data_IF_856960724120
#
_entry.id   IF_856960724120
#
_cell.length_a   1.000
_cell.length_b   1.000
_cell.length_c   1.000
_cell.angle_alpha   90.00
_cell.angle_beta   90.00
_cell.angle_gamma   90.00
#
_symmetry.space_group_name_H-M   'P 1'
#
loop_
_entity.id
_entity.type
_entity.pdbx_description
1 polymer ?
#
# COMPACT_ATOMS: atom_id res chain seq x y z
N UNK A 1 -5.03 43.09 -9.31
CA UNK A 1 -5.01 42.22 -10.38
C UNK A 1 -4.01 42.33 -11.43
N UNK A 2 -3.21 41.92 -11.32
CA UNK A 2 -2.17 42.39 -12.40
C UNK A 2 -2.68 42.05 -13.88
N UNK A 3 -2.72 43.45 -14.85
CA UNK A 3 -3.23 43.87 -16.31
C UNK A 3 -2.64 42.34 -17.11
N UNK A 4 -3.36 41.45 -17.49
CA UNK A 4 -2.99 40.46 -18.56
C UNK A 4 -2.44 40.99 -19.58
N UNK A 5 -1.33 40.83 -20.38
CA UNK A 5 -0.45 41.25 -21.40
C UNK A 5 -1.94 41.46 -22.61
N UNK A 6 -1.92 42.01 -23.74
CA UNK A 6 -3.22 42.28 -24.39
C UNK A 6 -3.36 41.19 -25.56
N UNK A 7 -2.06 40.55 -25.81
CA UNK A 7 -2.41 39.12 -26.77
C UNK A 7 -3.03 38.00 -25.53
N UNK A 8 -2.45 38.01 -24.65
CA UNK A 8 -3.46 36.60 -23.72
C UNK A 8 -4.77 37.40 -23.26
N UNK A 9 -5.07 38.81 -23.64
CA UNK A 9 -6.50 39.16 -23.25
C UNK A 9 -7.28 38.70 -23.98
N UNK A 10 -6.61 39.25 -25.22
CA UNK A 10 -7.69 39.00 -26.47
C UNK A 10 -7.87 37.77 -27.20
N UNK A 11 -7.20 36.46 -26.44
CA UNK A 11 -7.11 35.15 -26.78
C UNK A 11 -8.59 34.47 -26.81
N UNK A 12 -9.53 34.01 -27.71
CA UNK A 12 -10.77 33.88 -27.46
C UNK A 12 -11.02 32.86 -26.30
N UNK A 13 -10.13 32.41 -25.68
CA UNK A 13 -10.28 30.96 -24.62
C UNK A 13 -10.08 31.76 -23.40
N UNK A 14 -9.29 32.93 -22.99
CA UNK A 14 -9.11 33.92 -21.71
C UNK A 14 -10.73 34.92 -21.68
N UNK A 15 -10.68 35.50 -23.02
CA UNK A 15 -12.52 35.62 -22.66
C UNK A 15 -13.44 34.67 -22.55
N UNK A 16 -13.39 33.49 -23.15
CA UNK A 16 -14.71 32.59 -22.89
C UNK A 16 -14.42 32.35 -21.40
N UNK A 17 -13.55 32.02 -20.63
CA UNK A 17 -12.97 32.51 -18.84
C UNK A 17 -13.46 33.18 -18.44
N UNK A 18 -13.03 34.66 -18.74
CA UNK A 18 -13.55 36.12 -18.21
C UNK A 18 -14.64 35.77 -18.33
N UNK A 19 -15.50 36.07 -19.50
CA UNK A 19 -17.30 35.56 -19.11
C UNK A 19 -17.61 34.65 -18.59
N UNK A 20 -17.36 33.18 -18.08
CA UNK A 20 -17.58 32.42 -17.21
C UNK A 20 -17.36 32.96 -15.76
N UNK A 21 -16.38 33.73 -15.59
CA UNK A 21 -16.17 33.96 -14.30
C UNK A 21 -17.02 35.23 -13.53
N UNK A 22 -17.18 36.02 -14.64
CA UNK A 22 -17.94 37.44 -14.68
C UNK A 22 -19.49 36.86 -14.20
N UNK A 23 -20.13 35.75 -14.50
CA UNK A 23 -21.22 34.92 -14.55
C UNK A 23 -21.46 34.13 -13.30
N UNK A 24 -19.96 33.49 -12.85
CA UNK A 24 -20.28 32.69 -11.74
C UNK A 24 -19.96 33.57 -10.33
N UNK A 25 -19.33 34.63 -10.53
CA UNK A 25 -19.63 35.30 -8.99
C UNK A 25 -17.93 35.11 -8.52
N UNK A 26 -17.48 35.82 -7.29
CA UNK A 26 -16.65 35.67 -6.41
C UNK A 26 -16.42 34.00 -5.78
N UNK A 27 -15.12 33.59 -6.06
CA UNK A 27 -15.15 32.33 -4.91
C UNK A 27 -15.00 32.12 -4.04
N UNK A 28 -15.37 31.90 -2.73
CA UNK A 28 -15.59 31.66 -1.58
C UNK A 28 -14.81 30.70 -0.96
N UNK A 29 -14.22 30.74 0.35
CA UNK A 29 -13.55 29.82 0.76
C UNK A 29 -14.50 28.08 0.68
N UNK A 30 -13.84 27.38 -0.13
CA UNK A 30 -14.51 25.99 -0.43
C UNK A 30 -14.71 24.98 0.71
N UNK A 31 -15.48 25.20 1.85
CA UNK A 31 -16.11 23.89 2.86
C UNK A 31 -16.61 22.74 1.93
N UNK A 32 -16.10 21.55 1.41
CA UNK A 32 -16.75 20.92 0.91
C UNK A 32 -17.89 19.75 2.33
N UNK A 33 -19.06 20.03 1.64
CA UNK A 33 -19.91 19.60 2.52
C UNK A 33 -19.52 17.80 2.68
N UNK A 34 -19.49 17.18 3.64
CA UNK A 34 -18.73 16.02 3.66
C UNK A 34 -19.99 14.60 3.26
N UNK A 35 -20.83 14.90 3.76
CA UNK A 35 -21.88 13.71 3.35
C UNK A 35 -22.30 13.75 1.90
N UNK A 36 -22.04 14.91 1.38
CA UNK A 36 -21.60 15.04 -0.16
C UNK A 36 -20.44 14.02 -0.45
N UNK A 37 -19.17 14.75 -0.21
CA UNK A 37 -18.41 13.78 -0.69
C UNK A 37 -18.12 12.68 -0.49
N UNK A 38 -19.24 11.96 0.81
CA UNK A 38 -19.10 10.47 1.42
C UNK A 38 -19.95 9.75 -0.10
N UNK A 39 -21.00 10.99 -0.27
CA UNK A 39 -21.95 10.06 -1.28
C UNK A 39 -21.34 9.45 -2.60
N UNK A 40 -20.32 10.99 -3.38
CA UNK A 40 -19.45 11.12 -3.97
C UNK A 40 -18.58 9.86 -4.31
N UNK A 41 -17.45 9.59 -3.42
CA UNK A 41 -16.62 8.29 -3.15
C UNK A 41 -17.19 7.16 -3.33
N UNK A 42 -18.68 6.84 -2.68
CA UNK A 42 -19.54 5.51 -2.32
C UNK A 42 -19.69 5.30 -3.87
N UNK A 43 -20.38 6.09 -4.60
CA UNK A 43 -21.05 6.28 -5.84
C UNK A 43 -19.94 5.90 -6.99
N UNK A 44 -18.35 6.42 -6.82
CA UNK A 44 -17.51 6.25 -7.62
C UNK A 44 -17.21 4.77 -7.88
N UNK A 45 -17.23 3.95 -6.49
CA UNK A 45 -16.72 2.24 -6.16
C UNK A 45 -16.20 2.13 -5.13
N UNK A 46 -15.86 3.13 -4.06
CA UNK A 46 -15.39 3.00 -2.93
C UNK A 46 -16.13 2.16 -1.89
N UNK A 47 -15.72 1.07 -1.20
CA UNK A 47 -16.45 0.44 -0.69
C UNK A 47 -16.51 1.34 0.89
N UNK A 48 -15.83 1.85 1.21
CA UNK A 48 -15.61 2.97 2.12
C UNK A 48 -15.00 4.13 2.39
N UNK A 49 -14.98 5.27 3.04
CA UNK A 49 -14.18 6.62 2.89
C UNK A 49 -14.16 7.14 3.90
N UNK A 50 -12.79 8.05 4.32
CA UNK A 50 -12.36 8.66 5.30
C UNK A 50 -11.72 9.92 5.09
N UNK A 51 -12.23 10.92 6.04
CA UNK A 51 -11.23 12.17 5.34
C UNK A 51 -10.83 12.68 6.78
N UNK A 52 -9.53 12.82 6.84
CA UNK A 52 -8.72 13.50 7.60
C UNK A 52 -8.05 15.25 6.80
N UNK A 53 -7.61 15.83 8.04
CA UNK A 53 -6.80 17.14 7.54
C UNK A 53 -5.50 17.01 7.72
N UNK A 54 -5.10 17.61 6.72
CA UNK A 54 -3.42 17.74 6.58
C UNK A 54 -2.70 17.48 7.24
N UNK A 55 -3.13 18.93 8.80
CA UNK A 55 -2.37 19.29 9.43
C UNK A 55 -2.36 18.19 10.96
N UNK A 56 -3.99 17.17 10.68
CA UNK A 56 -4.04 16.17 11.84
C UNK A 56 -2.58 15.99 12.57
N UNK A 57 -2.33 15.48 13.92
CA UNK A 57 -0.72 15.67 14.29
C UNK A 57 -0.17 14.58 14.09
N UNK A 58 -1.02 12.91 13.91
CA UNK A 58 -0.38 12.29 13.39
C UNK A 58 0.49 11.66 11.75
N UNK A 59 0.09 12.98 11.25
CA UNK A 59 0.05 13.04 9.56
C UNK A 59 1.68 13.99 9.87
N UNK A 60 2.65 14.46 10.58
CA UNK A 60 3.07 15.56 10.20
C UNK A 60 4.10 15.28 8.91
N UNK A 61 4.36 13.99 9.11
CA UNK A 61 5.41 13.36 8.25
C UNK A 61 4.91 13.08 7.14
N UNK A 62 3.79 13.96 6.36
CA UNK A 62 2.66 13.04 5.12
C UNK A 62 3.15 14.95 4.20
N UNK A 63 2.92 15.84 5.44
CA UNK A 63 2.79 17.13 5.25
C UNK A 63 3.64 17.92 3.83
N UNK A 64 5.19 17.71 4.24
CA UNK A 64 5.71 18.05 3.17
C UNK A 64 5.45 17.56 1.63
N UNK A 65 5.48 16.11 1.13
CA UNK A 65 5.22 15.47 0.66
C UNK A 65 3.86 15.81 -0.19
N UNK A 66 3.22 15.81 0.34
CA UNK A 66 1.34 16.30 0.31
C UNK A 66 1.29 17.91 -0.33
N UNK A 67 1.58 18.52 0.19
CA UNK A 67 1.67 20.16 -0.41
C UNK A 67 3.07 20.32 -1.54
N UNK A 68 3.97 19.49 -1.82
CA UNK A 68 4.99 19.29 -2.81
C UNK A 68 4.10 18.78 -4.17
N UNK A 69 3.45 17.66 -4.09
CA UNK A 69 2.53 17.32 -5.26
C UNK A 69 1.40 18.31 -5.48
N UNK A 70 1.00 18.76 -4.43
CA UNK A 70 -0.58 19.44 -4.27
C UNK A 70 -0.35 20.83 -3.35
N UNK A 71 0.00 21.92 -4.11
CA UNK A 71 0.22 22.59 -3.63
C UNK A 71 -1.25 23.15 -2.97
N UNK A 72 -1.21 24.28 -1.42
CA UNK A 72 -2.73 24.22 -0.93
C UNK A 72 -3.53 23.05 -0.69
N UNK A 73 -3.06 21.69 -0.57
CA UNK A 73 -3.66 20.82 0.06
C UNK A 73 -3.89 21.25 1.16
N UNK A 74 -4.99 20.70 1.47
CA UNK A 74 -5.98 20.90 3.26
C UNK A 74 -6.53 19.83 3.96
N UNK A 75 -7.11 18.77 2.90
CA UNK A 75 -7.07 17.60 3.55
C UNK A 75 -7.18 16.59 2.75
N UNK A 76 -6.63 15.31 3.49
CA UNK A 76 -6.76 13.84 2.64
C UNK A 76 -7.96 13.21 2.33
N UNK A 77 -8.46 12.55 1.53
CA UNK A 77 -9.51 11.41 1.23
C UNK A 77 -9.18 9.93 1.13
N UNK A 78 -9.13 9.25 2.39
CA UNK A 78 -8.91 7.68 2.29
C UNK A 78 -9.73 6.89 1.73
N UNK A 79 -9.68 6.23 0.78
CA UNK A 79 -10.67 5.23 0.16
C UNK A 79 -10.47 3.87 0.81
N UNK A 80 -11.11 2.98 1.02
CA UNK A 80 -11.21 1.91 1.17
C UNK A 80 -11.83 0.82 -0.36
N UNK A 81 -11.16 -0.48 -0.24
CA UNK A 81 -12.08 -1.06 -1.75
C UNK A 81 -11.39 -2.45 -0.98
N UNK A 82 -12.90 -3.14 -1.06
CA UNK A 82 -12.45 -4.56 -0.52
C UNK A 82 -12.27 -5.80 -1.68
N UNK A 83 -11.06 -6.69 -1.40
CA UNK A 83 -10.97 -7.91 -2.09
C UNK A 83 -11.36 -9.25 -1.37
N UNK A 84 -11.88 -10.01 -2.05
CA UNK A 84 -12.39 -11.35 -2.25
C UNK A 84 -11.40 -12.28 -1.41
N UNK A 85 -11.74 -12.62 0.09
CA UNK A 85 -11.46 -13.14 0.81
C UNK A 85 -10.56 -14.75 0.62
N UNK A 86 -11.46 -15.27 -0.14
CA UNK A 86 -10.68 -16.74 -0.51
C UNK A 86 -10.33 -16.43 -1.89
N UNK A 87 -9.83 -15.37 -2.78
CA UNK A 87 -8.96 -15.51 -3.11
C UNK A 87 -7.22 -15.06 -2.95
N UNK A 88 -7.51 -14.36 -1.72
CA UNK A 88 -6.17 -13.86 -0.66
C UNK A 88 -6.11 -14.83 0.29
N UNK A 89 -7.10 -15.90 0.13
CA UNK A 89 -6.69 -17.11 1.20
C UNK A 89 -5.79 -18.26 0.60
N UNK A 90 -6.31 -18.50 -1.07
CA UNK A 90 -5.97 -19.48 -1.46
C UNK A 90 -4.40 -19.71 -1.60
N UNK A 91 -3.53 -20.75 -1.11
CA UNK A 91 -2.14 -21.08 -1.64
C UNK A 91 -1.80 -20.88 -2.83
N UNK A 92 -2.99 -20.84 -3.97
CA UNK A 92 -2.43 -20.35 -5.33
C UNK A 92 -2.33 -19.25 -5.43
N UNK A 93 -0.80 -18.53 -5.73
CA UNK A 93 -0.35 -17.57 -5.85
C UNK A 93 -0.71 -16.52 -6.77
N UNK A 94 -1.04 -17.19 -7.62
CA UNK A 94 -1.75 -16.46 -8.94
C UNK A 94 -2.87 -16.02 -8.82
N UNK A 95 -3.54 -16.62 -7.58
CA UNK A 95 -5.02 -16.22 -7.61
C UNK A 95 -5.20 -14.51 -6.46
N UNK A 96 -4.01 -15.22 -5.20
CA UNK A 96 -4.19 -14.00 -4.93
C UNK A 96 -3.21 -12.95 -5.62
N UNK A 97 -2.35 -12.93 -6.13
CA UNK A 97 -1.81 -11.70 -7.13
C UNK A 97 -3.11 -11.12 -8.15
N UNK A 98 -3.61 -12.05 -8.66
CA UNK A 98 -4.67 -11.32 -9.46
C UNK A 98 -5.84 -10.44 -9.11
N UNK A 99 -6.24 -10.97 -7.81
CA UNK A 99 -6.87 -10.14 -6.54
C UNK A 99 -6.19 -8.98 -6.24
N UNK A 100 -5.28 -8.68 -5.90
CA UNK A 100 -4.39 -7.63 -5.39
C UNK A 100 -4.12 -6.57 -6.85
N UNK A 101 -4.17 -7.09 -7.75
CA UNK A 101 -3.51 -6.69 -9.01
C UNK A 101 -5.30 -5.81 -9.15
N UNK A 102 -5.93 -6.81 -9.45
CA UNK A 102 -7.41 -5.94 -10.09
C UNK A 102 -8.33 -5.11 -8.93
N UNK A 103 -7.79 -5.66 -7.92
CA UNK A 103 -8.80 -4.46 -6.62
C UNK A 103 -7.59 -2.98 -6.76
N UNK A 104 -6.36 -3.81 -7.09
CA UNK A 104 -5.50 -2.20 -7.12
C UNK A 104 -5.76 -1.39 -8.22
N UNK A 105 -6.06 -1.61 -9.58
CA UNK A 105 -6.48 -1.31 -11.05
C UNK A 105 -8.71 -0.51 -10.05
N UNK A 106 -9.21 -0.99 -10.09
CA UNK A 106 -10.29 -0.85 -9.43
C UNK A 106 -10.20 0.74 -8.51
N UNK A 107 -9.15 0.61 -7.04
CA UNK A 107 -9.30 1.62 -6.22
C UNK A 107 -8.63 2.85 -7.19
N UNK A 108 -7.74 2.63 -8.03
CA UNK A 108 -7.03 3.69 -8.83
C UNK A 108 -8.44 4.35 -9.90
N UNK A 109 -8.86 3.76 -10.52
CA UNK A 109 -10.10 4.19 -11.25
C UNK A 109 -11.43 4.85 -10.43
N UNK A 110 -11.81 4.20 -9.20
CA UNK A 110 -12.10 5.39 -8.51
C UNK A 110 -11.52 6.53 -8.01
N UNK A 111 -10.27 6.17 -7.51
CA UNK A 111 -9.93 7.43 -7.21
C UNK A 111 -9.39 8.80 -7.80
N UNK A 112 -9.47 7.96 -9.91
CA UNK A 112 -9.85 8.72 -10.86
C UNK A 112 -10.88 9.33 -10.89
N UNK A 113 -11.91 8.66 -11.00
CA UNK A 113 -13.06 9.51 -10.82
C UNK A 113 -14.02 10.26 -10.12
N UNK A 114 -13.33 10.32 -8.56
CA UNK A 114 -13.42 11.32 -7.88
C UNK A 114 -12.54 12.38 -8.22
N UNK A 115 -11.42 12.14 -8.31
CA UNK A 115 -10.42 13.78 -8.98
C UNK A 115 -11.40 14.55 -9.83
N UNK A 116 -11.49 13.91 -10.86
CA UNK A 116 -12.48 14.31 -12.23
C UNK A 116 -13.70 14.91 -11.42
N UNK A 117 -14.67 14.29 -10.54
CA UNK A 117 -15.72 15.26 -10.05
C UNK A 117 -15.73 16.55 -9.40
N UNK A 118 -14.41 16.01 -8.53
CA UNK A 118 -13.56 17.43 -7.34
C UNK A 118 -13.75 18.26 -8.58
N UNK A 119 -12.88 17.93 -9.34
CA UNK A 119 -12.56 19.51 -10.39
C UNK A 119 -13.61 19.89 -11.29
N UNK A 120 -14.38 18.85 -11.99
CA UNK A 120 -15.55 19.57 -12.54
C UNK A 120 -17.03 20.42 -10.93
N UNK A 121 -16.71 20.02 -10.23
CA UNK A 121 -17.21 20.76 -8.88
C UNK A 121 -16.42 22.09 -8.80
N UNK A 122 -14.89 21.98 -9.36
CA UNK A 122 -14.17 23.46 -9.26
C UNK A 122 -13.28 23.06 -8.49
N UNK A 123 -12.72 21.93 -7.22
CA UNK A 123 -11.97 22.31 -6.59
C UNK A 123 -10.42 21.62 -7.25
N UNK A 124 -9.10 21.68 -6.62
CA UNK A 124 -8.25 21.00 -7.15
C UNK A 124 -8.07 19.54 -6.33
N UNK A 125 -7.34 18.61 -6.83
CA UNK A 125 -7.54 16.76 -5.86
C UNK A 125 -6.58 16.73 -6.99
N UNK A 126 -5.64 15.78 -6.19
CA UNK A 126 -4.90 14.97 -6.99
C UNK A 126 -4.82 13.59 -6.30
N UNK A 127 -4.93 12.41 -7.12
CA UNK A 127 -4.90 10.58 -6.58
C UNK A 127 -3.46 10.65 -6.81
N UNK A 128 -1.99 9.88 -5.84
CA UNK A 128 -1.16 9.15 -6.10
C UNK A 128 -1.78 7.77 -6.20
N UNK A 129 -0.76 7.33 -7.21
CA UNK A 129 -0.81 5.66 -6.68
C UNK A 129 -1.29 5.01 -5.66
N UNK A 130 -2.29 3.87 -5.90
CA UNK A 130 -2.89 3.24 -4.32
C UNK A 130 -1.55 2.43 -4.08
N UNK A 131 -0.90 1.54 -5.02
CA UNK A 131 -0.25 0.12 -4.81
C UNK A 131 1.08 0.35 -4.92
N UNK A 132 1.66 1.10 -6.56
CA UNK A 132 2.61 0.72 -7.04
C UNK A 132 3.68 2.08 -7.16
N UNK A 133 3.79 2.70 -6.10
CA UNK A 133 4.52 4.23 -6.26
C UNK A 133 5.61 4.02 -7.29
N UNK A 134 5.98 5.35 -8.29
CA UNK A 134 6.43 5.04 -8.93
C UNK A 134 7.75 6.21 -9.15
N UNK A 135 8.25 7.13 -7.80
CA UNK A 135 9.29 7.99 -7.91
C UNK A 135 10.17 7.26 -7.70
N UNK A 136 11.13 6.60 -8.23
CA UNK A 136 12.06 6.00 -8.26
C UNK A 136 13.14 6.32 -8.47
N UNK A 137 13.76 7.63 -8.73
CA UNK A 137 14.40 8.46 -8.67
C UNK A 137 14.95 8.50 -6.92
N UNK A 138 13.84 8.32 -6.12
CA UNK A 138 14.24 8.36 -4.72
C UNK A 138 14.37 6.85 -3.74
N UNK A 139 14.27 5.62 -4.72
CA UNK A 139 14.69 4.62 -4.51
C UNK A 139 16.27 4.56 -3.83
N UNK A 140 16.40 4.11 -2.63
CA UNK A 140 15.81 3.12 -1.83
C UNK A 140 14.82 3.81 -0.94
N UNK A 141 14.60 5.09 -0.80
CA UNK A 141 13.89 5.69 -0.17
C UNK A 141 12.64 6.17 -0.08
N UNK A 142 11.81 7.43 0.21
CA UNK A 142 10.18 7.87 -0.02
C UNK A 142 9.97 8.06 -1.36
N UNK A 143 9.82 6.73 -1.97
CA UNK A 143 8.93 6.75 -3.78
C UNK A 143 7.94 6.76 -3.77
N UNK A 144 7.00 6.99 -2.78
CA UNK A 144 5.96 7.28 -2.76
C UNK A 144 5.44 8.61 -2.17
N UNK A 145 3.66 9.52 -2.85
CA UNK A 145 3.60 10.54 -2.31
C UNK A 145 2.71 11.06 -1.16
N UNK A 146 2.37 9.69 -0.86
CA UNK A 146 1.96 9.83 0.43
C UNK A 146 1.56 8.02 1.07
N UNK A 147 1.65 8.35 2.02
CA UNK A 147 1.40 6.75 3.14
C UNK A 147 0.20 6.48 3.81
N UNK A 148 -1.03 5.91 2.74
CA UNK A 148 -2.20 5.55 3.04
C UNK A 148 -2.63 4.77 3.96
N UNK A 149 -1.70 3.87 4.81
CA UNK A 149 -1.98 3.25 6.23
C UNK A 149 -2.35 4.22 7.10
N UNK A 150 -0.98 5.33 7.16
CA UNK A 150 -1.28 6.44 8.31
C UNK A 150 -2.59 7.61 8.08
N UNK A 151 -2.83 7.68 6.94
CA UNK A 151 -4.25 8.53 6.48
C UNK A 151 -5.53 7.81 6.78
N UNK A 152 -5.59 6.53 6.71
CA UNK A 152 -6.53 5.50 6.72
C UNK A 152 -7.04 5.05 8.36
N UNK A 153 -5.90 5.31 9.31
CA UNK A 153 -5.60 5.17 10.58
C UNK A 153 -6.71 6.54 11.37
N UNK A 154 -5.63 7.66 10.57
CA UNK A 154 -6.07 9.02 11.38
C UNK A 154 -7.94 9.48 10.64
N UNK A 155 -7.92 8.83 9.66
CA UNK A 155 -9.59 9.50 9.02
C UNK A 155 -10.54 8.53 9.95
N UNK A 156 -9.75 6.96 11.25
CA UNK A 156 -10.92 6.47 11.26
C UNK A 156 -11.52 4.91 10.57
N UNK A 157 -10.90 4.79 9.41
CA UNK A 157 -11.34 3.43 8.53
C UNK A 157 -10.84 2.47 9.13
N UNK A 158 -10.03 2.33 10.05
CA UNK A 158 -9.12 1.32 11.14
C UNK A 158 -7.68 1.66 11.87
N UNK A 159 -7.24 0.60 12.17
CA UNK A 159 -6.00 0.65 13.34
C UNK A 159 -5.04 -0.45 12.71
N UNK A 160 -3.87 -0.45 12.86
CA UNK A 160 -3.00 -1.31 12.56
C UNK A 160 -2.73 -2.66 13.45
N UNK A 161 -2.96 -3.67 12.50
CA UNK A 161 -2.85 -4.69 13.59
C UNK A 161 -1.13 -5.24 13.45
N UNK A 162 -0.98 -6.00 14.32
CA UNK A 162 0.34 -6.62 14.69
C UNK A 162 1.08 -7.15 13.14
N UNK A 163 0.47 -7.65 12.11
CA UNK A 163 0.96 -7.66 10.68
C UNK A 163 1.02 -6.57 10.18
N UNK A 164 1.15 -5.28 10.47
CA UNK A 164 1.61 -3.95 10.27
C UNK A 164 0.56 -3.86 8.60
N UNK A 165 -0.90 -4.48 8.78
CA UNK A 165 -1.78 -3.73 7.55
C UNK A 165 -2.93 -3.07 8.73
N UNK A 166 -3.63 -2.17 8.15
CA UNK A 166 -4.72 -1.70 8.80
C UNK A 166 -5.85 -2.65 8.21
N UNK A 167 -6.49 -2.68 9.45
CA UNK A 167 -7.75 -3.63 10.02
C UNK A 167 -8.73 -3.04 9.50
N UNK A 168 -9.97 -2.48 8.80
CA UNK A 168 -11.03 -2.32 9.13
C UNK A 168 -11.96 -2.89 10.00
N UNK A 169 -12.46 -2.15 10.80
CA UNK A 169 -13.66 -3.10 11.69
C UNK A 169 -14.64 -3.88 11.00
N UNK A 170 -15.50 -3.23 9.93
CA UNK A 170 -16.12 -4.09 9.50
C UNK A 170 -14.97 -5.22 8.61
N UNK A 171 -14.49 -4.64 7.10
CA UNK A 171 -14.17 -5.71 6.50
C UNK A 171 -12.53 -6.48 6.78
N UNK A 172 -12.08 -6.20 7.67
CA UNK A 172 -10.71 -6.50 8.28
C UNK A 172 -9.71 -5.88 7.55
N UNK A 173 -8.72 -7.08 7.46
CA UNK A 173 -7.27 -6.42 6.69
C UNK A 173 -7.70 -6.79 4.93
N UNK A 174 -8.70 -7.70 4.31
CA UNK A 174 -8.95 -7.32 3.17
C UNK A 174 -9.28 -6.59 2.37
N UNK A 175 -9.07 -5.13 2.82
CA UNK A 175 -8.48 -4.28 1.92
C UNK A 175 -7.45 -3.47 1.18
N UNK A 176 -7.25 -2.94 0.06
CA UNK A 176 -6.94 -1.61 -0.79
C UNK A 176 -7.25 -0.49 -0.07
N UNK A 177 -6.08 0.40 0.04
CA UNK A 177 -6.30 1.54 0.42
C UNK A 177 -5.75 2.74 -0.43
N UNK A 178 -6.31 3.85 -0.71
CA UNK A 178 -5.96 4.71 -1.36
C UNK A 178 -5.80 6.14 -0.94
N UNK A 179 -5.37 7.54 -1.15
CA UNK A 179 -5.33 8.71 -0.54
C UNK A 179 -5.17 9.61 -1.45
N UNK A 180 -6.81 10.45 -1.84
CA UNK A 180 -5.93 12.10 -2.25
C UNK A 180 -6.20 12.99 -1.62
N UNK A 181 -5.39 14.06 -2.51
CA UNK A 181 -5.57 15.02 -1.87
C UNK A 181 -6.44 16.35 -2.16
N UNK A 182 -6.74 17.45 -1.18
CA UNK A 182 -7.53 17.97 -1.70
C UNK A 182 -7.54 19.74 -1.57
N UNK A 183 -7.33 20.82 -2.36
CA UNK A 183 -7.12 21.99 -1.41
C UNK A 183 -7.90 22.56 -1.14
N UNK A 184 -8.93 21.45 -0.65
CA UNK A 184 -10.35 22.49 0.47
C UNK A 184 -10.55 21.62 1.61
N UNK A 185 -11.27 22.50 2.32
CA UNK A 185 -11.35 21.72 3.79
C UNK A 185 -12.80 21.11 3.58
N UNK A 186 -12.96 20.32 4.50
CA UNK A 186 -14.45 19.72 4.57
C UNK A 186 -15.18 19.90 5.87
N UNK A 187 -16.55 20.01 5.63
CA UNK A 187 -17.52 20.25 7.06
C UNK A 187 -17.40 19.11 8.13
N UNK A 188 -17.01 17.87 8.27
CA UNK A 188 -16.59 17.11 9.11
C UNK A 188 -15.45 16.19 8.72
N UNK A 189 -14.24 15.79 9.73
CA UNK A 189 -13.17 14.86 9.40
C UNK A 189 -13.65 13.34 10.19
N UNK A 190 -13.22 12.31 9.89
CA UNK A 190 -12.96 11.33 10.55
C UNK A 190 -12.24 11.29 12.12
N UNK A 191 -12.92 10.09 12.88
CA UNK A 191 -11.76 10.42 14.09
C UNK A 191 -11.36 8.71 14.42
N UNK A 192 -10.30 8.38 14.62
CA UNK A 192 -9.61 7.40 15.04
C UNK A 192 -10.85 6.58 16.08
N UNK A 193 -10.43 5.20 15.31
CA UNK A 193 -11.14 4.67 16.12
C UNK A 193 -10.43 4.28 17.70
N UNK A 194 -11.29 4.26 19.08
CA UNK A 194 -10.96 3.86 19.95
C UNK A 194 -10.23 2.71 20.17
N UNK A 195 -10.51 1.72 19.14
CA UNK A 195 -10.27 0.65 20.10
C UNK A 195 -9.35 -0.03 18.66
N UNK A 196 -8.56 -0.99 18.50
CA UNK A 196 -7.86 -1.62 17.36
C UNK A 196 -8.63 -3.49 17.20
N UNK A 197 -9.04 -3.31 15.90
CA UNK A 197 -9.88 -4.45 15.60
C UNK A 197 -8.63 -5.81 15.76
N UNK A 198 -7.81 -5.69 15.61
CA UNK A 198 -6.66 -6.52 15.80
C UNK A 198 -7.09 -7.96 17.31
N UNK A 199 -7.29 -9.17 17.20
CA UNK A 199 -7.59 -10.05 17.73
C UNK A 199 -7.07 -10.65 18.88
N UNK A 200 -5.65 -10.54 18.49
CA UNK A 200 -4.16 -10.20 19.15
C UNK A 200 -3.73 -11.88 19.09
N UNK A 201 -4.38 -12.60 18.07
CA UNK A 201 -4.43 -14.03 17.87
C UNK A 201 -3.03 -14.80 17.52
N UNK A 202 -1.99 -14.11 17.25
CA UNK A 202 -1.09 -14.49 16.29
C UNK A 202 -0.90 -15.05 15.43
N UNK A 203 -2.22 -15.62 14.88
CA UNK A 203 -2.63 -15.97 13.35
C UNK A 203 -1.12 -16.05 12.21
N UNK A 204 -1.62 -14.20 12.06
CA UNK A 204 -0.04 -13.67 11.11
C UNK A 204 1.27 -14.24 11.40
N UNK A 205 1.76 -14.19 12.86
CA UNK A 205 2.98 -14.41 13.12
C UNK A 205 2.98 -16.19 13.08
N UNK A 206 1.96 -17.27 13.08
CA UNK A 206 2.06 -18.58 13.21
C UNK A 206 2.40 -18.53 11.60
N UNK A 207 1.70 -17.59 10.71
CA UNK A 207 1.63 -18.01 8.95
C UNK A 207 2.93 -17.50 8.56
N UNK A 208 3.52 -16.55 8.90
CA UNK A 208 5.04 -15.96 8.16
C UNK A 208 5.82 -17.20 7.95
N UNK A 209 6.39 -17.11 6.62
CA UNK A 209 7.64 -18.48 6.51
C UNK A 209 8.51 -18.08 6.76
N UNK A 210 9.03 -16.46 7.11
CA UNK A 210 9.97 -15.70 7.28
C UNK A 210 10.53 -15.57 8.69
N UNK A 211 9.40 -15.65 9.46
CA UNK A 211 9.25 -15.34 10.68
C UNK A 211 9.46 -13.51 10.74
N UNK A 212 8.97 -12.63 9.97
CA UNK A 212 9.17 -11.18 9.77
C UNK A 212 8.07 -10.90 11.01
N UNK A 213 7.16 -11.33 11.50
CA UNK A 213 6.25 -10.60 12.37
C UNK A 213 6.49 -11.06 13.27
N UNK A 214 7.00 -10.54 14.99
CA UNK A 214 7.08 -10.56 16.09
C UNK A 214 5.83 -10.58 17.18
N UNK A 215 5.72 -11.38 18.21
CA UNK A 215 4.29 -11.98 18.71
C UNK A 215 3.80 -10.39 19.26
N UNK A 216 4.58 -9.31 19.49
CA UNK A 216 4.53 -7.89 20.43
C UNK A 216 3.97 -6.55 19.01
N UNK A 217 4.21 -6.69 18.13
CA UNK A 217 4.10 -6.24 16.74
C UNK A 217 5.58 -5.95 16.28
N UNK A 218 6.57 -6.40 16.51
CA UNK A 218 8.23 -6.22 15.91
C UNK A 218 7.73 -6.53 14.59
N UNK A 219 8.55 -6.25 13.77
CA UNK A 219 8.63 -6.84 12.07
C UNK A 219 9.66 -6.34 11.24
N UNK A 220 10.26 -7.27 11.10
CA UNK A 220 11.68 -7.42 10.34
C UNK A 220 11.13 -7.02 8.34
N UNK A 221 11.13 -6.13 8.26
CA UNK A 221 11.03 -5.54 6.71
C UNK A 221 11.44 -6.23 6.00
N UNK A 222 12.96 -6.30 6.24
CA UNK A 222 14.07 -6.62 5.48
C UNK A 222 13.85 -8.49 5.17
N UNK A 223 13.71 -9.25 5.86
CA UNK A 223 13.28 -10.72 5.66
C UNK A 223 11.81 -10.39 4.68
N UNK A 224 11.11 -9.42 5.38
CA UNK A 224 9.48 -9.83 4.79
C UNK A 224 9.72 -9.22 3.57
N UNK A 225 10.59 -8.07 3.01
CA UNK A 225 10.98 -7.51 1.01
C UNK A 225 12.16 -8.84 0.65
N UNK A 226 12.62 -9.28 1.55
CA UNK A 226 13.59 -10.39 0.61
C UNK A 226 12.70 -11.67 0.33
N UNK A 227 11.73 -11.66 0.94
CA UNK A 227 11.07 -13.13 0.34
C UNK A 227 9.52 -12.43 -0.59
N UNK A 228 9.17 -11.78 0.59
CA UNK A 228 7.37 -11.34 -0.30
C UNK A 228 7.80 -10.52 -1.54
N UNK A 229 8.27 -9.97 -1.39
CA UNK A 229 8.79 -8.90 -2.85
C UNK A 229 10.28 -9.63 -3.55
N UNK A 230 10.37 -10.20 -3.78
CA UNK A 230 11.60 -11.46 -4.36
C UNK A 230 11.24 -10.59 -5.68
N UNK A 231 10.08 -10.57 -6.56
CA UNK A 231 9.87 -9.98 -7.96
C UNK A 231 9.83 -8.29 -7.91
N UNK A 232 10.30 -7.81 -7.01
CA UNK A 232 9.70 -6.45 -7.11
C UNK A 232 11.69 -5.82 -7.31
N UNK A 233 11.68 -4.00 -6.78
CA UNK A 233 12.72 -3.49 -7.13
C UNK A 233 13.72 -4.19 -6.45
N UNK A 234 14.18 -4.31 -4.87
CA UNK A 234 15.07 -5.10 -4.67
C UNK A 234 15.57 -6.53 -4.90
N UNK A 235 14.44 -7.25 -5.51
CA UNK A 235 15.11 -8.58 -5.94
C UNK A 235 15.36 -8.27 -7.68
N UNK A 236 15.00 -7.50 -8.01
CA UNK A 236 15.30 -7.63 -9.54
C UNK A 236 16.99 -6.94 -9.52
N UNK A 237 17.44 -5.83 -8.72
CA UNK A 237 18.79 -5.47 -8.38
C UNK A 237 19.15 -6.88 -8.07
N UNK A 238 19.27 -7.53 -7.48
CA UNK A 238 19.51 -8.69 -7.03
C UNK A 238 19.86 -9.46 -7.98
N UNK A 239 18.66 -9.66 -9.01
CA UNK A 239 19.03 -10.40 -10.10
C UNK A 239 19.66 -10.29 -11.15
N UNK A 240 19.91 -8.72 -11.21
CA UNK A 240 20.41 -8.05 -12.67
C UNK A 240 22.01 -8.16 -12.02
N UNK A 241 22.40 -7.71 -10.82
CA UNK A 241 23.87 -8.03 -9.86
C UNK A 241 24.03 -9.38 -10.24
N UNK A 242 23.38 -10.84 -9.64
CA UNK A 242 23.35 -11.97 -10.30
C UNK A 242 23.85 -12.56 -11.64
N UNK A 243 23.29 -11.38 -12.73
CA UNK A 243 23.64 -11.84 -14.40
C UNK A 243 25.08 -11.24 -14.39
N UNK A 244 25.31 -9.66 -14.13
CA UNK A 244 26.71 -9.23 -14.41
C UNK A 244 28.11 -10.18 -13.40
N UNK A 245 28.06 -10.55 -12.41
CA UNK A 245 29.10 -11.25 -11.76
C UNK A 245 29.35 -12.76 -12.42
N UNK A 246 28.04 -13.53 -12.99
CA UNK A 246 28.20 -14.60 -13.52
C UNK A 246 29.27 -14.61 -14.87
N UNK A 247 29.89 -15.80 -14.72
CA UNK A 247 30.96 -15.75 -15.64
C UNK A 247 30.68 -16.16 -17.20
N UNK A 248 29.50 -17.13 -16.92
CA UNK A 248 28.78 -17.65 -18.35
C UNK A 248 27.46 -18.25 -17.98
N UNK A 249 26.40 -18.29 -19.03
CA UNK A 249 25.19 -19.13 -18.94
C UNK A 249 25.08 -19.79 -17.88
N UNK A 250 26.07 -21.35 -17.84
CA UNK A 250 26.18 -22.24 -17.01
C UNK A 250 26.22 -22.07 -15.46
N UNK A 251 27.15 -20.79 -15.20
CA UNK A 251 27.09 -20.24 -13.51
C UNK A 251 26.09 -19.74 -13.61
N UNK A 252 25.20 -18.94 -14.12
CA UNK A 252 24.00 -18.11 -14.15
C UNK A 252 22.95 -19.18 -13.57
N UNK A 253 22.76 -20.37 -14.19
CA UNK A 253 21.94 -21.30 -14.03
C UNK A 253 22.09 -21.76 -12.48
N UNK A 254 22.72 -22.54 -12.22
CA UNK A 254 23.65 -22.64 -10.80
C UNK A 254 22.59 -21.72 -9.93
N UNK A 255 23.38 -20.26 -10.06
CA UNK A 255 22.55 -19.26 -9.12
C UNK A 255 21.03 -18.92 -9.16
N UNK A 256 20.76 -19.36 -10.20
CA UNK A 256 19.07 -18.81 -11.05
C UNK A 256 18.58 -19.45 -11.49
N UNK A 257 17.46 -20.48 -11.11
CA UNK A 257 17.25 -21.29 -11.50
C UNK A 257 16.17 -20.94 -13.14
N UNK A 258 15.54 -21.54 -13.96
CA UNK A 258 14.98 -21.43 -15.07
C UNK A 258 13.52 -20.56 -14.34
N UNK A 259 12.62 -21.60 -13.18
CA UNK A 259 11.80 -21.27 -13.06
C UNK A 259 11.98 -19.70 -12.34
N UNK A 260 12.82 -19.67 -11.80
CA UNK A 260 13.40 -17.89 -11.00
C UNK A 260 13.31 -16.96 -12.32
N UNK A 261 13.91 -17.08 -13.31
CA UNK A 261 14.01 -16.31 -14.36
C UNK A 261 13.01 -16.02 -15.25
N UNK A 262 11.95 -17.18 -15.26
CA UNK A 262 10.79 -17.19 -16.01
C UNK A 262 9.83 -16.16 -14.80
N UNK A 263 9.70 -16.50 -13.69
CA UNK A 263 9.08 -15.99 -12.62
C UNK A 263 9.52 -14.49 -12.38
N UNK A 264 10.71 -13.53 -12.72
CA UNK A 264 11.51 -12.26 -13.16
C UNK A 264 10.53 -11.88 -14.06
N UNK A 265 10.49 -13.02 -15.27
CA UNK A 265 9.87 -12.01 -16.10
C UNK A 265 8.65 -11.95 -16.58
N UNK A 266 7.94 -12.62 -15.36
CA UNK A 266 6.28 -12.87 -15.63
C UNK A 266 6.26 -11.41 -14.83
N UNK A 267 6.74 -11.21 -13.82
CA UNK A 267 6.75 -9.83 -12.69
C UNK A 267 7.07 -9.09 -13.81
N UNK A 268 7.97 -8.79 -14.70
CA UNK A 268 8.35 -7.70 -15.27
C UNK A 268 7.08 -7.29 -16.43
N UNK A 269 6.52 -8.47 -16.82
CA UNK A 269 5.80 -8.36 -18.07
C UNK A 269 4.36 -8.24 -17.76
N UNK A 270 3.86 -8.69 -16.94
CA UNK A 270 2.64 -8.38 -16.55
C UNK A 270 2.58 -7.28 -15.28
N UNK A 271 2.79 -7.85 -14.00
CA UNK A 271 3.09 -6.95 -12.90
C UNK A 271 3.40 -7.40 -12.18
N UNK A 272 3.50 -6.80 -10.68
CA UNK A 272 4.97 -7.38 -9.96
C UNK A 272 3.81 -8.67 -9.00
N UNK A 273 4.47 -9.61 -8.99
CA UNK A 273 4.23 -10.55 -8.02
C UNK A 273 4.64 -10.90 -6.77
N UNK A 274 3.90 -10.97 -5.79
CA UNK A 274 3.88 -11.28 -4.52
C UNK A 274 4.19 -12.23 -4.33
N UNK A 275 4.92 -13.00 -3.74
CA UNK A 275 5.37 -14.45 -3.17
C UNK A 275 4.42 -14.82 -1.91
N UNK A 276 4.52 -13.90 -1.15
CA UNK A 276 3.41 -14.40 0.28
C UNK A 276 2.21 -13.31 -0.03
N UNK A 277 1.03 -13.61 1.08
CA UNK A 277 0.39 -12.61 1.85
C UNK A 277 -0.34 -13.45 3.10
N UNK A 278 0.51 -14.00 3.66
CA UNK A 278 -0.15 -15.20 4.68
C UNK A 278 -0.50 -14.44 5.96
N UNK A 279 -0.36 -12.94 6.39
CA UNK A 279 -0.25 -12.59 7.22
C UNK A 279 -1.79 -11.91 7.28
N UNK A 280 -2.35 -11.16 5.32
CA UNK A 280 -3.49 -11.21 5.26
C UNK A 280 -4.22 -12.11 5.26
N UNK A 281 -3.91 -13.02 4.86
CA UNK A 281 -4.97 -14.42 4.55
C UNK A 281 -5.81 -15.23 5.96
N UNK A 282 -4.75 -15.38 6.47
CA UNK A 282 -5.47 -15.86 7.83
C UNK A 282 -5.77 -15.05 9.31
N UNK A 283 -6.03 -13.79 8.52
CA UNK A 283 -6.58 -12.76 9.25
C UNK A 283 -8.25 -12.51 9.83
N UNK A 284 -8.54 -13.50 11.02
CA UNK A 284 -10.15 -13.60 11.27
C UNK A 284 -10.68 -12.03 11.40
N UNK A 285 -9.84 -11.14 11.66
CA UNK A 285 -10.16 -9.86 12.24
C UNK A 285 -11.34 -9.13 11.15
N UNK A 286 -12.12 -8.59 11.73
CA UNK A 286 -13.43 -7.74 10.98
C UNK A 286 -14.71 -8.58 10.98
N UNK A 287 -15.68 -7.80 11.58
CA UNK A 287 -17.24 -7.99 11.76
C UNK A 287 -17.57 -9.20 10.67
N UNK A 288 -17.39 -8.29 9.11
CA UNK A 288 -18.13 -9.69 8.36
C UNK A 288 -16.97 -10.61 8.21
N UNK A 289 -15.49 -10.86 8.67
CA UNK A 289 -14.65 -11.95 8.92
C UNK A 289 -14.65 -12.98 9.60
N UNK A 290 -14.99 -12.25 11.15
CA UNK A 290 -14.39 -12.56 12.50
C UNK A 290 -15.30 -14.34 12.81
N UNK A 291 -16.66 -14.24 11.87
CA UNK A 291 -17.76 -15.34 12.31
C UNK A 291 -17.52 -16.97 12.49
N UNK A 292 -16.21 -17.36 10.65
CA UNK A 292 -15.84 -18.74 10.98
C UNK A 292 -14.56 -18.86 11.78
N UNK A 293 -14.18 -17.90 12.30
CA UNK A 293 -13.18 -18.02 13.34
C UNK A 293 -13.59 -18.42 14.82
N UNK A 294 -14.78 -17.91 15.17
CA UNK A 294 -15.56 -17.84 16.56
C UNK A 294 -16.33 -19.39 16.04
N UNK A 295 -16.94 -19.61 15.22
CA UNK A 295 -17.53 -20.70 15.55
C UNK A 295 -16.68 -22.20 15.62
N UNK A 296 -15.67 -21.91 14.67
CA UNK A 296 -14.83 -23.31 15.32
C UNK A 296 -13.64 -23.24 14.29
N UNK A 297 -12.96 -22.92 15.41
CA UNK A 297 -11.34 -22.43 15.82
C UNK A 297 -10.60 -23.26 14.87
N UNK A 298 -10.83 -24.74 15.62
CA UNK A 298 -10.08 -25.74 15.00
C UNK A 298 -10.01 -25.95 13.22
N UNK A 299 -11.26 -25.98 12.60
CA UNK A 299 -11.96 -25.83 11.20
C UNK A 299 -10.99 -24.74 10.62
N UNK A 300 -11.19 -23.03 11.14
CA UNK A 300 -10.49 -22.17 10.95
C UNK A 300 -8.77 -22.43 10.12
N UNK A 301 -8.51 -23.05 11.82
CA UNK A 301 -6.59 -23.45 11.37
C UNK A 301 -6.48 -24.39 10.39
N UNK A 302 -7.58 -25.31 10.04
CA UNK A 302 -7.44 -26.63 9.38
C UNK A 302 -7.29 -26.40 7.50
N UNK A 303 -8.46 -25.37 7.72
CA UNK A 303 -8.31 -24.73 6.21
C UNK A 303 -7.73 -23.43 5.74
N UNK A 304 -7.80 -22.54 6.67
CA UNK A 304 -6.93 -21.24 6.48
C UNK A 304 -6.00 -21.12 6.92
N UNK A 305 -5.56 -21.66 8.13
CA UNK A 305 -3.80 -21.72 8.40
C UNK A 305 -2.94 -22.68 7.25
N UNK A 306 -3.41 -23.81 7.95
CA UNK A 306 -2.42 -25.21 7.51
C UNK A 306 -1.90 -24.87 6.08
N UNK A 307 -3.12 -24.94 5.20
CA UNK A 307 -2.83 -25.17 3.67
C UNK A 307 -1.41 -24.23 3.35
N UNK A 308 -1.66 -22.78 3.92
CA UNK A 308 -0.71 -22.10 3.93
C UNK A 308 1.10 -22.29 4.33
N UNK A 309 0.75 -23.22 5.64
CA UNK A 309 2.09 -23.74 6.24
C UNK A 309 2.67 -24.77 5.40
N UNK A 310 1.53 -25.87 4.77
CA UNK A 310 1.95 -27.01 4.58
C UNK A 310 2.34 -27.16 2.68
N UNK A 311 2.12 -25.82 2.09
CA UNK A 311 2.62 -25.21 0.74
C UNK A 311 4.09 -25.61 0.59
N UNK A 312 4.44 -26.52 -0.09
CA UNK A 312 6.24 -26.64 -0.38
C UNK A 312 6.21 -25.11 -1.48
N UNK A 313 7.34 -24.64 -0.88
CA UNK A 313 8.18 -23.79 -1.65
C UNK A 313 9.06 -23.15 -1.31
N UNK A 314 9.78 -22.13 -1.85
CA UNK A 314 11.24 -22.04 -2.02
C UNK A 314 10.81 -20.49 -1.14
N UNK A 315 11.75 -20.57 -0.24
CA UNK A 315 12.12 -19.22 1.48
C UNK A 315 13.42 -18.45 0.34
N UNK A 316 12.89 -17.15 0.35
CA UNK A 316 13.82 -16.63 0.00
C UNK A 316 14.01 -15.75 0.87
N UNK A 317 15.58 -16.11 1.64
CA UNK A 317 16.65 -15.27 3.03
C UNK A 317 17.96 -14.17 2.62
N UNK A 318 18.08 -13.75 3.34
CA UNK A 318 19.67 -13.21 3.19
C UNK A 318 20.64 -14.23 4.02
N UNK A 319 21.90 -14.20 3.55
CA UNK A 319 22.74 -15.15 4.31
C UNK A 319 22.80 -15.01 6.15
N UNK A 320 23.11 -16.32 6.67
CA UNK A 320 23.13 -15.61 8.13
C UNK A 320 21.91 -15.18 8.84
N UNK A 321 20.62 -15.21 7.92
CA UNK A 321 19.96 -14.29 8.86
C UNK A 321 19.17 -15.13 9.68
N UNK A 322 18.50 -13.97 11.01
CA UNK A 322 17.59 -14.84 11.55
C UNK A 322 16.35 -15.03 11.19
N UNK A 323 15.83 -14.92 10.01
CA UNK A 323 14.94 -14.98 9.20
C UNK A 323 15.19 -16.68 7.80
N UNK A 324 16.14 -17.21 7.92
CA UNK A 324 16.86 -18.65 7.44
C UNK A 324 17.00 -19.15 8.65
N UNK A 325 17.33 -19.05 9.96
CA UNK A 325 17.23 -20.14 10.87
C UNK A 325 16.03 -20.05 11.12
N UNK A 326 14.62 -19.40 11.14
CA UNK A 326 13.47 -18.94 11.61
C UNK A 326 13.01 -20.06 10.91
N UNK A 327 13.26 -20.19 9.39
CA UNK A 327 12.68 -20.67 8.27
C UNK A 327 12.91 -22.08 8.13
N UNK A 328 14.68 -22.77 8.33
CA UNK A 328 14.63 -24.21 8.42
C UNK A 328 14.24 -24.59 9.46
N UNK A 329 14.38 -24.06 11.00
CA UNK A 329 13.60 -24.73 12.08
C UNK A 329 12.47 -24.84 11.60
N UNK A 330 11.30 -24.19 11.84
CA UNK A 330 9.89 -23.73 11.44
C UNK A 330 9.29 -24.42 10.58
N UNK A 331 9.74 -24.31 9.59
CA UNK A 331 9.47 -25.01 8.15
C UNK A 331 10.58 -26.05 7.55
N UNK A 332 10.60 -27.13 8.26
CA UNK A 332 11.73 -27.79 7.70
C UNK A 332 11.75 -28.22 6.17
N UNK A 333 10.44 -28.71 5.65
CA UNK A 333 10.08 -29.07 4.34
C UNK A 333 9.79 -27.79 3.65
N UNK A 334 10.20 -26.56 3.44
CA UNK A 334 10.36 -25.78 2.66
C UNK A 334 11.80 -25.56 2.51
N UNK A 335 11.85 -25.64 1.10
CA UNK A 335 13.31 -25.10 0.70
C UNK A 335 13.61 -24.21 0.85
N UNK A 336 15.26 -23.28 1.20
CA UNK A 336 15.38 -22.30 1.98
C UNK A 336 16.71 -22.47 0.91
N UNK A 337 16.53 -20.59 0.16
CA UNK A 337 17.15 -20.47 -0.82
C UNK A 337 18.02 -19.10 -0.30
N UNK A 338 19.49 -19.00 -0.17
CA UNK A 338 19.98 -17.67 0.47
C UNK A 338 20.56 -16.74 -1.24
N UNK A 339 20.03 -15.48 -0.69
CA UNK A 339 20.00 -14.50 -1.56
C UNK A 339 20.35 -13.05 -1.63
N UNK A 340 21.10 -12.28 -2.04
CA UNK A 340 20.86 -10.89 -1.66
C UNK A 340 19.58 -9.91 -1.72
N UNK A 341 19.34 -9.31 -1.15
CA UNK A 341 18.01 -8.24 -1.09
C UNK A 341 18.28 -7.12 -1.44
N UNK A 342 19.18 -6.99 -2.89
CA UNK A 342 19.46 -5.72 -3.62
C UNK A 342 18.93 -4.22 -2.77
N UNK A 343 18.63 -4.07 -1.61
CA UNK A 343 18.58 -2.88 -0.75
C UNK A 343 19.95 -2.36 -0.44
N UNK A 344 20.07 -1.06 -0.49
CA UNK A 344 21.34 -0.69 -0.09
C UNK A 344 21.15 -0.42 1.24
N UNK A 345 22.22 -0.53 2.17
CA UNK A 345 22.93 -0.75 3.16
C UNK A 345 22.52 0.56 3.85
N UNK A 346 21.37 1.06 4.59
CA UNK A 346 20.73 2.22 5.02
C UNK A 346 22.05 2.39 6.28
N UNK A 347 23.34 3.39 6.04
CA UNK A 347 24.01 3.91 7.19
C UNK A 347 23.03 4.29 8.08
N UNK A 348 23.07 4.56 9.19
CA UNK A 348 22.86 5.49 10.08
C UNK A 348 23.33 7.16 9.66
N UNK A 349 22.38 7.73 9.84
CA UNK A 349 22.54 8.89 9.34
C UNK A 349 23.77 9.33 10.83
N UNK A 350 24.73 9.66 10.39
CA UNK A 350 25.79 10.40 11.50
C UNK A 350 25.19 11.78 11.91
N UNK A 351 24.54 11.18 13.36
CA UNK A 351 24.22 12.46 14.20
C UNK A 351 25.40 13.44 13.94
N UNK A 352 24.80 14.25 13.33
CA UNK A 352 25.76 15.87 13.11
C UNK A 352 26.14 16.79 14.92
N UNK A 353 27.05 16.01 15.20
CA UNK A 353 27.26 16.61 16.23
C UNK A 353 28.13 18.18 15.90
N UNK A 354 26.68 18.57 16.45
CA UNK A 354 26.53 20.27 16.39
C UNK A 354 27.38 20.53 17.66
N UNK A 355 28.66 20.74 17.37
CA UNK A 355 29.85 21.35 18.48
C UNK A 355 29.84 23.13 18.21
N UNK A 356 28.99 23.80 18.38
CA UNK A 356 29.53 24.81 18.58
C UNK A 356 28.94 26.33 19.42
#
# INVERSE_FOLDING_TARGET
MTRLPARLADHPSVRAVRARQAAAGPRTPRVIDADWLRELCLAAGADDMGVVSLDHPDLAGERESALHALPGTRSLISLVVRMNRDNVRSPARSVANQEFHRTGEIINETARGIVRALEDAGHRALNPSATFPMEMENYPGRIWVIAHKPVAVAAGLGAMGIHRNVIHPRFGNFVLLATLLLDAEVSAYGVKLDYNPCLECKLCVAACPIGAIGKNGEFDFRGCATHNYREFMGGFTDWVETIAESADAAEYRERVTTAESASMWQSLAFKPNYKAAYCLAVCPAGEDVLEPYLQDRKDFMDTVLKPLQDKVETLYVTPGSPAGDYARRRFPHKPVKEVGNGLPVTRPRQEKKDGR
#
